data_IF_870703733471
#
_entry.id   IF_870703733471
#
_cell.length_a   1.000
_cell.length_b   1.000
_cell.length_c   1.000
_cell.angle_alpha   90.00
_cell.angle_beta   90.00
_cell.angle_gamma   90.00
#
_symmetry.space_group_name_H-M   'P 1'
#
loop_
_entity.id
_entity.type
_entity.pdbx_description
1 polymer ?
#
# COMPACT_ATOMS: atom_id res chain seq x y z
N UNK A 1 15.57 -10.22 15.46
CA UNK A 1 15.53 -9.97 14.40
C UNK A 1 17.23 -9.04 14.42
N UNK A 2 18.72 -9.61 13.83
CA UNK A 2 19.42 -8.91 14.41
C UNK A 2 19.90 -8.35 12.29
N UNK A 3 18.70 -8.72 11.80
CA UNK A 3 19.05 -8.23 10.28
C UNK A 3 18.99 -6.31 9.75
N UNK A 4 18.56 -6.07 10.79
CA UNK A 4 18.25 -4.62 10.37
C UNK A 4 19.35 -3.59 10.77
N UNK A 5 20.35 -4.19 10.93
CA UNK A 5 22.01 -3.06 11.36
C UNK A 5 22.53 -3.22 9.85
N UNK A 6 21.93 -3.56 9.13
CA UNK A 6 22.89 -3.28 7.62
C UNK A 6 22.82 -2.48 6.89
N UNK A 7 23.36 -1.06 7.16
CA UNK A 7 23.49 0.29 6.23
C UNK A 7 23.10 0.08 4.87
N UNK A 8 23.33 -0.63 4.34
CA UNK A 8 22.28 -1.15 2.71
C UNK A 8 21.07 -1.51 2.68
N UNK A 9 20.71 -2.52 3.91
CA UNK A 9 18.90 -2.42 4.13
C UNK A 9 18.15 -1.44 4.76
N UNK A 10 19.03 -0.72 5.60
CA UNK A 10 18.31 0.82 5.57
C UNK A 10 18.32 1.96 4.52
N UNK A 11 19.34 1.94 3.96
CA UNK A 11 19.17 2.61 2.95
C UNK A 11 18.28 2.19 1.91
N UNK A 12 18.27 0.89 1.70
CA UNK A 12 17.03 0.16 0.75
C UNK A 12 15.82 0.68 1.04
N UNK A 13 15.52 0.32 2.22
CA UNK A 13 14.08 0.75 2.75
C UNK A 13 14.13 2.31 2.69
N UNK A 14 14.49 3.21 2.88
CA UNK A 14 14.11 4.49 2.67
C UNK A 14 14.12 4.87 0.95
N UNK A 15 14.90 4.35 -0.18
CA UNK A 15 14.65 4.68 -1.07
C UNK A 15 13.26 4.05 -1.33
N UNK A 16 13.19 2.74 -1.21
CA UNK A 16 11.74 2.10 -1.48
C UNK A 16 10.47 3.05 -0.90
N UNK A 17 10.51 3.71 0.37
CA UNK A 17 9.88 4.48 1.03
C UNK A 17 9.74 5.77 1.07
N UNK A 18 10.79 6.15 -0.13
CA UNK A 18 10.76 7.39 -0.98
C UNK A 18 10.13 7.18 -1.94
N UNK A 19 10.26 6.14 -2.85
CA UNK A 19 9.58 5.54 -4.51
C UNK A 19 8.15 5.38 -3.36
N UNK A 20 7.72 5.05 -3.15
CA UNK A 20 6.08 4.73 -2.52
C UNK A 20 5.66 6.01 -2.27
N UNK A 21 6.18 6.88 -1.40
CA UNK A 21 6.29 8.69 -1.46
C UNK A 21 5.26 9.32 -2.48
N UNK A 22 6.59 9.16 -3.67
CA UNK A 22 6.73 10.22 -4.48
C UNK A 22 5.48 9.58 -5.74
N UNK A 23 5.23 7.84 -5.80
CA UNK A 23 4.21 6.92 -6.37
C UNK A 23 2.58 7.67 -5.71
N UNK A 24 2.48 7.84 -4.42
CA UNK A 24 1.44 8.49 -4.07
C UNK A 24 0.94 9.79 -4.59
N UNK A 25 1.80 10.54 -4.42
CA UNK A 25 1.47 11.94 -4.59
C UNK A 25 1.32 11.87 -5.88
N UNK A 26 2.00 11.32 -7.11
CA UNK A 26 1.86 11.10 -8.56
C UNK A 26 0.23 10.24 -8.33
N UNK A 27 -0.33 9.29 -8.11
CA UNK A 27 -1.70 8.74 -7.88
C UNK A 27 -2.58 10.42 -7.50
N UNK A 28 -2.58 10.70 -6.09
CA UNK A 28 -2.80 11.93 -5.92
C UNK A 28 -3.23 12.72 -7.18
N UNK A 29 -1.92 13.24 -7.48
CA UNK A 29 -2.28 14.74 -8.56
C UNK A 29 -2.73 14.08 -9.78
N UNK A 30 -2.59 12.41 -9.89
CA UNK A 30 -3.83 11.87 -11.42
C UNK A 30 -5.20 11.74 -10.87
N UNK A 31 -5.39 11.24 -9.96
CA UNK A 31 -6.57 11.38 -9.32
C UNK A 31 -7.65 12.86 -9.81
N UNK A 32 -7.13 13.42 -8.89
CA UNK A 32 -7.67 15.29 -9.05
C UNK A 32 -7.93 15.72 -10.37
N UNK A 33 -6.79 15.43 -11.44
CA UNK A 33 -6.75 15.57 -12.62
C UNK A 33 -8.00 14.84 -13.51
N UNK A 34 -7.99 13.97 -13.13
CA UNK A 34 -9.22 12.68 -13.74
C UNK A 34 -10.49 12.61 -13.60
N UNK A 35 -10.49 13.18 -11.90
CA UNK A 35 -12.14 13.66 -11.04
C UNK A 35 -12.36 11.94 -10.97
N UNK A 36 -11.34 10.77 -11.35
CA UNK A 36 -11.90 9.42 -11.33
C UNK A 36 -11.29 8.74 -9.97
N UNK A 37 -11.88 8.67 -8.55
CA UNK A 37 -11.26 7.97 -7.52
C UNK A 37 -11.10 6.80 -7.71
N UNK A 38 -11.49 6.06 -8.41
CA UNK A 38 -11.18 4.61 -8.61
C UNK A 38 -9.97 4.45 -8.38
N UNK A 39 -8.75 5.30 -9.13
CA UNK A 39 -7.64 4.70 -9.03
C UNK A 39 -6.86 4.99 -7.52
N UNK A 40 -7.38 5.37 -6.54
CA UNK A 40 -7.25 5.80 -5.16
C UNK A 40 -7.41 4.35 -4.46
N UNK A 41 -7.72 3.20 -4.79
CA UNK A 41 -8.41 1.99 -4.95
C UNK A 41 -7.09 1.18 -4.22
N UNK A 42 -6.91 0.88 -3.17
CA UNK A 42 -5.38 0.06 -2.59
C UNK A 42 -5.00 -0.85 -3.35
N UNK A 43 -5.95 -2.02 -3.85
CA UNK A 43 -5.64 -2.71 -5.13
C UNK A 43 -5.31 -2.72 -6.41
N UNK A 44 -6.02 -1.19 -7.32
CA UNK A 44 -5.40 -0.52 -7.78
C UNK A 44 -3.99 -0.04 -7.90
N UNK A 45 -3.72 0.51 -6.94
CA UNK A 45 -1.81 0.94 -6.57
C UNK A 45 -1.11 -0.21 -6.43
N UNK A 46 -1.55 -1.46 -6.05
CA UNK A 46 -1.11 -2.48 -5.80
C UNK A 46 -0.28 -3.11 -7.32
N UNK A 47 -1.35 -2.85 -8.53
CA UNK A 47 -1.52 -3.63 -9.47
C UNK A 47 -1.69 -5.09 -9.87
N UNK A 48 -2.81 -5.02 -8.68
CA UNK A 48 -3.50 -6.57 -8.29
C UNK A 48 -4.21 -7.46 -9.27
N UNK A 49 -4.48 -6.78 -10.32
CA UNK A 49 -5.03 -7.15 -11.28
C UNK A 49 -3.44 -7.89 -12.54
N UNK A 50 -2.21 -7.35 -12.22
CA UNK A 50 -1.23 -8.22 -13.01
C UNK A 50 -1.15 -9.45 -12.67
N UNK A 51 -1.23 -10.26 -11.11
CA UNK A 51 -1.61 -11.32 -10.74
C UNK A 51 -3.01 -11.96 -10.25
N UNK A 52 -4.18 -11.01 -10.63
CA UNK A 52 -5.48 -11.87 -10.30
C UNK A 52 -6.01 -10.84 -11.49
N UNK A 53 -6.60 -11.24 -12.93
CA UNK A 53 -6.99 -10.36 -13.95
C UNK A 53 -8.25 -10.33 -13.87
N UNK A 54 -9.14 -11.09 -12.98
CA UNK A 54 -10.34 -11.18 -12.59
C UNK A 54 -11.00 -10.62 -11.41
N UNK A 55 -10.21 -9.79 -10.64
CA UNK A 55 -10.74 -9.40 -9.40
C UNK A 55 -11.58 -8.79 -9.91
N UNK A 56 -12.61 -8.50 -8.88
CA UNK A 56 -13.63 -7.09 -8.83
C UNK A 56 -13.15 -6.00 -8.80
N UNK A 57 -13.89 -5.33 -10.28
CA UNK A 57 -13.82 -3.79 -10.09
C UNK A 57 -14.69 -2.68 -10.28
N UNK A 58 -14.46 -1.24 -10.17
CA UNK A 58 -15.75 -0.62 -9.64
C UNK A 58 -15.71 -0.70 -8.31
N UNK A 59 -16.74 0.31 -7.78
CA UNK A 59 -17.20 0.78 -6.38
C UNK A 59 -16.99 -0.66 -5.29
N UNK A 60 -17.79 -1.82 -5.64
CA UNK A 60 -17.23 -3.27 -4.46
C UNK A 60 -15.55 -2.96 -4.44
N UNK A 61 -15.02 -3.00 -5.44
CA UNK A 61 -13.54 -3.30 -5.45
C UNK A 61 -12.80 -2.53 -4.50
N UNK A 62 -13.76 -0.82 -4.30
CA UNK A 62 -13.50 0.07 -3.39
C UNK A 62 -13.47 -0.49 -2.06
N UNK A 63 -14.40 -1.14 -1.46
CA UNK A 63 -15.11 -1.65 -0.29
C UNK A 63 -14.08 -2.60 -0.20
N UNK A 64 -13.97 -3.36 -0.92
CA UNK A 64 -12.93 -4.58 -1.07
C UNK A 64 -11.50 -4.01 -0.35
N UNK A 65 -11.29 -3.35 -0.78
CA UNK A 65 -9.56 -2.45 -0.90
C UNK A 65 -9.74 -2.20 0.62
N UNK A 66 -10.72 -1.32 1.23
CA UNK A 66 -10.21 -0.85 2.30
C UNK A 66 -10.71 -1.91 3.25
N UNK A 67 -11.47 -3.02 3.81
CA UNK A 67 -10.98 -3.75 4.10
C UNK A 67 -10.00 -4.57 4.18
N UNK A 68 -9.34 -4.90 2.97
CA UNK A 68 -7.95 -5.38 3.20
C UNK A 68 -6.66 -4.62 3.91
N UNK A 69 -6.88 -2.96 3.56
CA UNK A 69 -6.02 -2.10 4.21
C UNK A 69 -6.84 -2.15 5.43
N UNK A 70 -7.58 -1.85 6.24
CA UNK A 70 -8.09 -2.69 8.29
C UNK A 70 -7.03 -3.72 8.08
N UNK A 71 -7.43 -4.76 7.16
CA UNK A 71 -6.96 -6.02 7.80
C UNK A 71 -5.43 -5.95 8.34
N UNK A 72 -4.45 -5.42 6.88
CA UNK A 72 -3.15 -4.96 7.17
C UNK A 72 -2.67 -4.38 8.36
N UNK A 73 -3.39 -3.16 8.14
CA UNK A 73 -3.22 -2.43 9.52
C UNK A 73 -3.55 -3.15 10.84
N UNK A 74 -4.46 -3.96 11.11
CA UNK A 74 -5.05 -4.82 12.77
C UNK A 74 -3.28 -5.77 12.56
N UNK A 75 -3.14 -6.00 11.59
CA UNK A 75 -1.51 -7.57 12.11
C UNK A 75 -0.56 -6.41 12.17
N UNK A 76 -0.18 -5.78 11.19
CA UNK A 76 1.11 -4.79 11.63
C UNK A 76 0.98 -4.32 13.09
N UNK A 77 -0.80 -3.56 13.89
CA UNK A 77 -0.61 -3.13 14.84
C UNK A 77 -0.75 -4.48 16.06
N UNK A 78 -1.25 -5.27 15.86
CA UNK A 78 -0.83 -6.57 16.82
C UNK A 78 0.41 -6.85 16.76
N UNK A 79 1.43 -7.02 15.59
CA UNK A 79 3.17 -7.16 15.54
C UNK A 79 3.76 -6.67 16.42
N UNK A 80 3.45 -5.52 15.96
CA UNK A 80 3.90 -4.16 16.77
C UNK A 80 3.87 -4.80 18.54
N UNK A 81 2.03 -4.57 19.02
CA UNK A 81 1.50 -4.73 20.06
C UNK A 81 2.73 -5.78 21.12
N UNK A 82 3.13 -6.83 20.31
CA UNK A 82 3.97 -7.95 21.05
C UNK A 82 4.86 -7.38 21.12
N UNK A 83 5.73 -6.33 20.69
CA UNK A 83 7.19 -6.12 20.35
C UNK A 83 7.51 -5.36 21.30
N UNK A 84 6.87 -4.11 21.70
CA UNK A 84 6.46 -3.34 22.60
C UNK A 84 5.87 -3.80 24.63
N UNK A 85 5.94 -4.96 24.68
CA UNK A 85 5.28 -5.89 25.64
C UNK A 85 6.89 -6.82 26.20
#
# INVERSE_FOLDING_TARGET
>A
MKFFRNKYVIALKNVMLFSAIVHMIMIAIYSIVKLNTVKFNFFDILDLDLFFPNIIKGNLSQVFSIIAFVIVYCIFYFINKEKNK
#
